data_IF_388523678815
#
_entry.id   IF_388523678815
#
_cell.length_a   1.000
_cell.length_b   1.000
_cell.length_c   1.000
_cell.angle_alpha   90.00
_cell.angle_beta   90.00
_cell.angle_gamma   90.00
#
_symmetry.space_group_name_H-M   'P 1'
#
loop_
_entity.id
_entity.type
_entity.pdbx_description
1 polymer ?
#
# COMPACT_ATOMS: atom_id res chain seq x y z
N UNK A 1 7.04 9.14 2.79
CA UNK A 1 7.33 10.28 1.29
C UNK A 1 6.18 10.55 0.46
N UNK A 2 5.15 9.72 0.50
CA UNK A 2 4.03 9.65 0.57
C UNK A 2 3.54 10.77 -0.90
N UNK A 3 4.83 10.64 -1.84
CA UNK A 3 4.56 11.62 -2.66
C UNK A 3 3.34 11.01 -4.16
N UNK A 4 2.83 10.14 -4.09
CA UNK A 4 2.02 10.04 -5.13
C UNK A 4 1.92 9.09 -6.32
N UNK A 5 3.26 9.53 -6.58
CA UNK A 5 3.40 9.20 -8.04
C UNK A 5 3.28 7.83 -8.73
N UNK A 6 3.35 7.02 -7.81
CA UNK A 6 3.44 5.35 -8.01
C UNK A 6 1.88 5.35 -8.70
N UNK A 7 1.22 5.75 -7.49
CA UNK A 7 -0.37 5.67 -8.01
C UNK A 7 -1.07 5.80 -9.50
N UNK A 8 -0.62 7.09 -9.42
CA UNK A 8 -0.66 7.67 -11.27
C UNK A 8 0.03 6.20 -12.40
N UNK A 9 0.86 5.99 -11.79
CA UNK A 9 2.32 5.10 -12.88
C UNK A 9 1.49 3.38 -13.12
N UNK A 10 0.23 3.62 -12.05
CA UNK A 10 -0.21 1.89 -11.70
C UNK A 10 -0.65 1.60 -12.77
N UNK A 11 -0.66 0.84 -14.15
CA UNK A 11 -1.48 0.31 -15.10
C UNK A 11 -2.88 -0.44 -14.31
N UNK A 12 -2.88 -0.95 -13.18
CA UNK A 12 -3.77 -1.97 -12.84
C UNK A 12 -4.39 -1.31 -11.59
N UNK A 13 -3.94 0.35 -11.56
CA UNK A 13 -4.79 0.88 -9.58
C UNK A 13 -4.51 0.03 -8.69
N UNK A 14 -3.35 -0.76 -8.42
CA UNK A 14 -3.16 -1.37 -7.39
C UNK A 14 -2.47 -0.93 -6.45
N UNK A 15 -2.31 0.31 -6.03
CA UNK A 15 -1.78 1.18 -5.03
C UNK A 15 -2.54 1.85 -4.75
N UNK A 16 -2.52 2.06 -3.35
CA UNK A 16 -3.04 3.27 -2.69
C UNK A 16 -2.76 3.79 -1.74
N UNK A 17 -2.96 4.56 -0.95
CA UNK A 17 -2.34 5.82 0.24
C UNK A 17 -3.18 3.99 0.87
N UNK A 18 -2.23 4.44 2.44
CA UNK A 18 -2.85 3.45 3.53
C UNK A 18 -3.93 3.57 4.45
N UNK A 19 -4.63 4.89 4.50
CA UNK A 19 -5.90 5.44 4.97
C UNK A 19 -6.88 4.93 3.88
N UNK A 20 -6.78 4.78 2.92
CA UNK A 20 -7.45 4.62 0.97
C UNK A 20 -7.65 2.96 0.78
N UNK A 21 -6.74 1.83 1.47
CA UNK A 21 -6.93 0.68 1.16
C UNK A 21 -8.58 0.11 1.46
N UNK A 22 -9.08 -0.02 0.87
CA UNK A 22 -10.27 -0.77 0.17
C UNK A 22 -10.57 -2.34 1.66
N UNK A 23 -11.73 -2.29 2.61
CA UNK A 23 -10.89 -3.06 3.62
C UNK A 23 -11.41 -4.29 3.32
N UNK A 24 -11.48 -5.07 2.10
CA UNK A 24 -11.32 -6.13 1.56
C UNK A 24 -9.95 -6.55 1.13
N UNK A 25 -8.44 -5.15 1.25
CA UNK A 25 -7.49 -4.98 1.62
C UNK A 25 -6.72 -4.63 1.87
N UNK A 26 -7.40 -4.26 3.26
CA UNK A 26 -6.69 -3.99 4.59
C UNK A 26 -5.67 -5.13 5.38
N UNK A 27 -5.37 -5.97 5.01
CA UNK A 27 -4.58 -7.08 5.29
C UNK A 27 -2.79 -6.63 4.65
N UNK A 28 -3.49 -6.09 3.52
CA UNK A 28 -1.72 -6.04 2.87
C UNK A 28 -0.95 -5.04 3.35
N UNK A 29 -1.40 -4.62 3.58
CA UNK A 29 -0.93 -3.06 4.54
C UNK A 29 0.52 -3.80 5.76
N UNK A 30 -0.31 -5.00 6.39
CA UNK A 30 0.42 -5.75 7.04
C UNK A 30 2.08 -6.97 6.37
N UNK A 31 1.20 -7.47 5.30
CA UNK A 31 2.51 -8.33 4.13
C UNK A 31 3.21 -7.62 3.86
N UNK A 32 3.57 -6.06 3.39
CA UNK A 32 3.88 -5.15 2.88
C UNK A 32 5.30 -5.01 3.39
N UNK A 33 5.02 -4.89 5.24
CA UNK A 33 5.69 -4.57 5.93
C UNK A 33 6.54 -6.05 6.25
N UNK A 34 5.80 -7.03 6.22
CA UNK A 34 6.02 -8.27 6.41
C UNK A 34 7.60 -8.53 5.41
N UNK A 35 6.89 -8.21 4.12
CA UNK A 35 7.50 -8.61 2.96
C UNK A 35 9.17 -8.13 3.09
N UNK A 36 9.04 -6.65 3.63
CA UNK A 36 10.56 -6.26 3.33
C UNK A 36 11.24 -5.87 5.21
N UNK A 37 10.53 -7.10 5.83
CA UNK A 37 11.07 -7.34 7.30
C UNK A 37 11.06 -6.08 8.45
N UNK A 38 9.80 -4.96 8.09
CA UNK A 38 9.34 -4.17 8.51
C UNK A 38 8.01 -4.55 9.31
N UNK A 39 8.42 -3.50 10.68
CA UNK A 39 7.21 -3.54 11.75
C UNK A 39 6.00 -1.93 11.09
N UNK A 40 4.69 -2.65 10.61
CA UNK A 40 3.95 -1.22 10.86
C UNK A 40 3.87 -0.67 11.85
N UNK A 41 3.82 0.73 11.51
CA UNK A 41 3.34 2.01 12.52
C UNK A 41 2.67 2.07 13.36
#
# INVERSE_FOLDING_TARGET
IDCGLCIDACPVQAIFPAEEVPDKWKAFIAKNYDHFGMTPP
#
